data_IF_082868211280
#
_entry.id   IF_082868211280
#
_cell.length_a   1.000
_cell.length_b   1.000
_cell.length_c   1.000
_cell.angle_alpha   90.00
_cell.angle_beta   90.00
_cell.angle_gamma   90.00
#
_symmetry.space_group_name_H-M   'P 1'
#
loop_
_entity.id
_entity.type
_entity.pdbx_description
1 polymer ?
#
# COMPACT_ATOMS: atom_id res chain seq x y z
N UNK A 1 -9.61 -14.25 42.39
CA UNK A 1 -9.17 -14.77 41.14
C UNK A 1 -8.49 -14.02 39.97
N UNK A 2 -7.40 -13.57 39.67
CA UNK A 2 -7.36 -12.78 38.75
C UNK A 2 -7.65 -12.98 37.15
N UNK A 3 -8.27 -11.52 36.62
CA UNK A 3 -9.08 -11.51 35.45
C UNK A 3 -8.25 -11.96 33.99
N UNK A 4 -8.62 -13.85 33.36
CA UNK A 4 -8.10 -14.56 32.71
C UNK A 4 -7.72 -13.92 31.34
N UNK A 5 -8.52 -12.72 30.98
CA UNK A 5 -8.11 -11.74 29.82
C UNK A 5 -7.28 -10.73 30.01
N UNK A 6 -6.95 -10.09 31.28
CA UNK A 6 -5.44 -9.37 31.90
C UNK A 6 -4.29 -10.40 31.39
N UNK A 7 -4.47 -11.32 31.87
CA UNK A 7 -3.11 -12.78 32.38
C UNK A 7 -2.52 -12.30 30.37
N UNK A 8 -3.83 -13.34 29.89
CA UNK A 8 -3.26 -13.42 28.27
C UNK A 8 -2.40 -12.07 27.30
N UNK A 9 -3.50 -10.53 27.88
CA UNK A 9 -2.93 -9.68 27.67
C UNK A 9 -1.59 -8.93 27.98
N UNK A 10 -1.03 -9.43 29.21
CA UNK A 10 0.03 -9.16 30.17
C UNK A 10 1.31 -10.20 28.94
N UNK A 11 0.83 -11.36 28.93
CA UNK A 11 1.82 -12.67 28.29
C UNK A 11 2.43 -11.65 26.74
N UNK A 12 1.13 -11.32 25.92
CA UNK A 12 1.35 -10.65 25.02
C UNK A 12 2.53 -9.27 24.88
N UNK A 13 1.65 -8.65 25.91
CA UNK A 13 2.57 -7.36 25.96
C UNK A 13 4.37 -7.69 26.13
N UNK A 14 4.27 -8.64 27.03
CA UNK A 14 5.83 -8.74 27.73
C UNK A 14 6.29 -9.68 26.30
N UNK A 15 5.60 -10.61 24.72
CA UNK A 15 6.45 -10.56 24.55
C UNK A 15 7.22 -9.60 23.08
N UNK A 16 5.85 -8.26 23.13
CA UNK A 16 6.39 -7.41 22.26
C UNK A 16 7.27 -6.53 22.96
N UNK A 17 7.48 -6.29 24.38
CA UNK A 17 8.38 -5.84 25.16
C UNK A 17 9.70 -6.19 25.17
N UNK A 18 9.77 -7.49 24.57
CA UNK A 18 10.77 -8.35 24.53
C UNK A 18 11.56 -8.52 23.34
N UNK A 19 10.67 -7.35 22.00
CA UNK A 19 10.67 -7.26 21.16
C UNK A 19 10.82 -8.86 19.70
N UNK A 20 9.87 -9.64 20.81
CA UNK A 20 9.70 -11.14 19.72
C UNK A 20 7.88 -10.32 19.56
N UNK A 21 7.92 -9.90 18.10
CA UNK A 21 6.90 -9.65 17.54
C UNK A 21 6.34 -10.56 16.60
N UNK A 22 5.14 -10.76 16.81
CA UNK A 22 4.59 -12.13 16.43
C UNK A 22 4.39 -11.68 14.59
N UNK A 23 4.42 -10.96 14.22
CA UNK A 23 4.17 -10.81 12.87
C UNK A 23 5.36 -10.11 12.33
N UNK A 24 6.30 -10.63 10.80
CA UNK A 24 7.45 -10.66 10.33
C UNK A 24 7.09 -10.27 9.31
N UNK A 25 7.94 -9.02 8.80
CA UNK A 25 7.25 -8.34 7.27
C UNK A 25 8.23 -9.39 6.46
N UNK A 26 7.18 -10.08 5.50
CA UNK A 26 7.47 -10.89 4.38
C UNK A 26 8.09 -9.97 3.46
N UNK A 27 7.22 -9.09 2.46
CA UNK A 27 7.49 -8.56 1.46
C UNK A 27 6.49 -7.27 1.13
N UNK A 28 7.31 -6.24 0.90
CA UNK A 28 6.24 -4.83 0.21
C UNK A 28 6.61 -4.25 -0.79
N UNK A 29 5.79 -3.40 -1.42
CA UNK A 29 5.37 -3.24 -2.90
C UNK A 29 4.55 -1.46 -2.72
N UNK A 30 4.92 -0.47 -3.69
CA UNK A 30 4.49 0.44 -3.56
C UNK A 30 3.91 0.35 -5.35
N UNK A 31 2.24 0.80 -4.84
CA UNK A 31 1.82 0.75 -6.52
C UNK A 31 1.16 2.45 -6.39
N UNK A 32 1.46 3.09 -7.70
CA UNK A 32 1.65 4.46 -7.39
C UNK A 32 -0.02 4.59 -8.95
N UNK A 33 -0.60 5.54 -8.71
CA UNK A 33 -1.80 5.87 -8.91
C UNK A 33 -2.29 6.85 -9.55
N UNK A 34 -2.40 6.95 -11.02
CA UNK A 34 -2.43 8.34 -11.97
C UNK A 34 -4.10 8.48 -11.71
N UNK A 35 -3.98 10.01 -12.04
CA UNK A 35 -5.27 10.71 -12.50
C UNK A 35 -6.16 10.33 -12.89
N UNK A 36 -7.35 9.90 -12.25
CA UNK A 36 -8.25 8.98 -13.00
C UNK A 36 -8.22 7.70 -13.03
N UNK A 37 -7.51 6.89 -12.37
CA UNK A 37 -7.17 5.24 -12.36
C UNK A 37 -7.94 4.71 -11.69
N UNK A 38 -8.35 3.40 -11.45
CA UNK A 38 -9.35 2.71 -11.15
C UNK A 38 -8.87 2.19 -9.84
N UNK A 39 -8.28 3.34 -8.95
CA UNK A 39 -7.40 2.65 -7.34
C UNK A 39 -8.42 2.28 -6.29
N UNK A 40 -9.52 2.00 -6.38
CA UNK A 40 -10.75 1.62 -6.12
C UNK A 40 -10.88 0.09 -6.32
N UNK A 41 -11.17 -0.03 -7.83
CA UNK A 41 -10.91 -1.48 -8.74
C UNK A 41 -9.83 -2.37 -8.49
N UNK A 42 -8.66 -1.91 -7.99
CA UNK A 42 -7.53 -2.40 -8.14
C UNK A 42 -7.65 -3.57 -6.89
N UNK A 43 -6.78 -4.47 -7.06
CA UNK A 43 -6.74 -5.82 -6.42
C UNK A 43 -5.91 -4.97 -5.02
N UNK A 44 -5.19 -3.48 -5.07
CA UNK A 44 -4.90 -3.30 -3.79
C UNK A 44 -5.48 -2.36 -3.60
N UNK A 45 -6.63 -1.99 -4.00
CA UNK A 45 -7.69 -1.19 -3.41
C UNK A 45 -8.49 -1.54 -2.34
N UNK A 46 -8.78 -2.84 -1.33
CA UNK A 46 -9.02 -3.58 0.06
C UNK A 46 -8.21 -4.20 0.21
N UNK A 47 -7.97 -4.99 1.43
CA UNK A 47 -6.75 -5.74 1.69
C UNK A 47 -7.70 -7.26 1.83
N UNK A 48 -9.25 -7.32 1.85
CA UNK A 48 -9.76 -8.77 1.52
C UNK A 48 -9.29 -9.15 0.44
N UNK A 49 -9.63 -8.06 -1.12
CA UNK A 49 -9.11 -8.39 -2.47
C UNK A 49 -7.83 -8.92 -2.14
N UNK A 50 -6.67 -8.23 -1.53
CA UNK A 50 -5.34 -8.01 -1.65
C UNK A 50 -4.89 -9.39 -1.06
N UNK A 51 -4.87 -9.77 0.15
CA UNK A 51 -4.85 -11.22 0.90
C UNK A 51 -5.49 -12.41 -0.07
N UNK A 52 -6.81 -12.48 -0.61
CA UNK A 52 -7.09 -13.81 -1.28
C UNK A 52 -6.20 -13.36 -2.62
N UNK A 53 -5.82 -12.66 -3.43
CA UNK A 53 -5.05 -12.73 -4.33
C UNK A 53 -3.88 -13.31 -4.34
N UNK A 54 -2.79 -12.80 -2.65
CA UNK A 54 -2.15 -13.31 -2.45
C UNK A 54 -1.72 -14.54 -2.13
N UNK A 55 -3.09 -15.28 -1.44
CA UNK A 55 -3.26 -16.63 -1.17
C UNK A 55 -3.50 -17.58 -2.63
N UNK A 56 -4.20 -16.97 -3.61
CA UNK A 56 -4.34 -17.69 -4.78
C UNK A 56 -3.22 -17.83 -5.32
N UNK A 57 -2.27 -17.39 -5.17
CA UNK A 57 -0.86 -17.13 -5.93
C UNK A 57 0.29 -17.83 -5.17
N UNK A 58 0.23 -18.44 -3.87
CA UNK A 58 0.81 -19.03 -2.98
C UNK A 58 1.27 -20.92 -3.42
N UNK A 59 1.75 -21.45 -3.47
CA UNK A 59 2.04 -23.02 -3.93
C UNK A 59 1.11 -23.63 -2.32
N UNK A 60 0.19 -24.69 -2.69
CA UNK A 60 -0.17 -25.43 -1.71
C UNK A 60 -0.15 -25.76 -0.66
N UNK A 61 1.19 -26.30 -0.29
CA UNK A 61 1.47 -26.06 0.58
C UNK A 61 2.05 -24.86 1.91
N UNK A 62 1.78 -23.85 0.96
CA UNK A 62 1.91 -21.75 2.25
C UNK A 62 0.34 -21.36 2.14
N UNK A 63 -0.83 -22.35 1.58
CA UNK A 63 -2.52 -21.84 1.24
C UNK A 63 -2.69 -21.52 2.70
N UNK A 64 -2.49 -22.10 3.86
CA UNK A 64 -3.21 -22.16 5.27
C UNK A 64 -2.40 -21.29 5.76
N UNK A 65 -1.48 -20.78 6.10
CA UNK A 65 0.03 -20.21 6.63
C UNK A 65 -0.93 -18.94 7.36
N UNK A 66 -0.24 -18.43 8.55
CA UNK A 66 -1.25 -16.91 9.56
C UNK A 66 -0.57 -15.82 8.61
N UNK A 67 -1.16 -15.31 8.01
CA UNK A 67 -1.38 -14.14 6.90
C UNK A 67 -1.64 -13.05 7.46
N UNK A 68 -0.59 -11.64 7.69
CA UNK A 68 -1.45 -10.18 7.48
C UNK A 68 -1.22 -9.71 6.72
N UNK A 69 -2.24 -9.02 5.52
CA UNK A 69 -1.72 -7.67 4.95
C UNK A 69 -1.94 -6.74 5.67
N UNK A 70 -1.68 -5.55 5.30
CA UNK A 70 -1.72 -3.93 5.43
C UNK A 70 -1.52 -3.12 4.13
N UNK A 71 -2.81 -2.33 3.96
CA UNK A 71 -2.73 -1.56 3.02
C UNK A 71 -2.72 -0.08 3.31
N UNK A 72 -1.76 0.88 3.27
CA UNK A 72 -1.27 1.93 3.50
C UNK A 72 -1.89 3.06 2.66
N UNK A 73 -2.80 3.77 2.04
CA UNK A 73 -2.97 4.78 1.59
C UNK A 73 -2.28 5.71 1.74
N UNK A 74 -1.43 6.44 1.09
CA UNK A 74 -0.92 7.65 0.97
C UNK A 74 -1.22 8.91 -0.50
N UNK A 75 -1.49 9.88 -0.28
CA UNK A 75 -2.11 10.79 -0.68
C UNK A 75 -0.97 11.90 -1.34
N UNK A 76 -0.42 12.00 -2.44
CA UNK A 76 0.67 13.42 -2.35
C UNK A 76 -0.20 14.06 -3.42
N UNK A 77 -0.75 15.44 -2.98
CA UNK A 77 -1.43 15.86 -3.41
C UNK A 77 -1.31 17.49 -3.36
N UNK A 78 -0.68 18.40 -3.35
CA UNK A 78 -0.29 20.03 -3.85
C UNK A 78 -1.70 20.65 -4.55
N UNK A 79 -2.98 19.73 -4.68
CA UNK A 79 -3.99 19.84 -5.31
C UNK A 79 -5.05 19.25 -4.85
N UNK A 80 -5.33 18.60 -4.03
CA UNK A 80 -6.29 17.44 -3.43
C UNK A 80 -7.80 18.53 -3.38
N UNK A 81 -8.69 18.01 -3.32
CA UNK A 81 -10.01 18.36 -2.65
C UNK A 81 -9.90 18.68 -1.40
N UNK A 82 -8.71 19.05 -0.37
CA UNK A 82 -8.74 19.93 0.62
C UNK A 82 -8.89 21.29 0.26
N UNK A 83 -9.58 22.29 1.72
CA UNK A 83 -9.97 23.61 2.09
C UNK A 83 -8.94 24.26 1.12
N UNK A 84 -8.15 24.19 0.64
CA UNK A 84 -6.72 24.86 -0.19
C UNK A 84 -6.71 24.13 -1.48
N UNK A 85 -7.35 23.85 -2.04
CA UNK A 85 -7.58 22.78 -3.74
C UNK A 85 -8.06 24.25 -4.67
N UNK A 86 -6.98 24.48 -5.45
CA UNK A 86 -7.00 25.60 -6.82
C UNK A 86 -6.19 26.80 -5.89
N UNK A 87 -5.79 26.69 -4.90
CA UNK A 87 -5.37 27.90 -4.25
C UNK A 87 -3.57 28.02 -4.10
N UNK A 88 -3.28 26.87 -4.84
CA UNK A 88 -1.75 27.19 -5.12
C UNK A 88 -1.32 27.69 -6.40
N UNK A 89 -0.46 28.59 -6.69
CA UNK A 89 -0.08 29.25 -7.51
C UNK A 89 1.52 29.62 -7.96
N UNK A 90 2.40 29.74 -9.30
CA UNK A 90 3.29 30.02 -10.21
C UNK A 90 3.57 31.05 -10.01
N UNK A 91 4.33 32.05 -9.73
CA UNK A 91 4.63 33.17 -10.68
C UNK A 91 6.24 33.26 -11.11
N UNK A 92 5.62 33.13 -12.79
CA UNK A 92 6.42 33.20 -13.73
C UNK A 92 7.46 34.10 -13.90
N UNK A 93 8.19 34.45 -13.47
CA UNK A 93 9.12 35.92 -13.47
C UNK A 93 9.48 36.39 -15.26
N UNK A 94 9.36 35.06 -16.03
CA UNK A 94 10.07 35.57 -17.22
C UNK A 94 8.64 36.99 -18.21
N UNK A 95 7.79 36.36 -17.80
CA UNK A 95 6.63 36.73 -18.38
C UNK A 95 5.42 37.71 -17.28
N UNK A 96 5.84 37.76 -15.98
CA UNK A 96 5.42 38.46 -14.63
C UNK A 96 3.96 38.12 -15.06
N UNK A 97 3.87 36.78 -14.79
CA UNK A 97 2.15 36.51 -14.42
C UNK A 97 2.19 35.27 -13.09
N UNK A 98 1.14 35.48 -13.07
CA UNK A 98 0.46 34.33 -12.02
C UNK A 98 0.06 33.47 -12.72
N UNK A 99 0.35 31.98 -12.59
CA UNK A 99 -0.16 30.34 -13.14
C UNK A 99 -0.59 29.72 -11.95
N UNK A 100 -1.68 29.14 -12.45
CA UNK A 100 -2.14 27.90 -11.53
C UNK A 100 -1.11 26.73 -11.35
N UNK A 101 -0.41 26.21 -10.38
CA UNK A 101 0.34 24.77 -10.04
C UNK A 101 -0.23 23.76 -10.75
N UNK A 102 -1.77 23.89 -11.44
CA UNK A 102 -2.22 22.49 -11.99
C UNK A 102 -1.82 22.58 -13.25
N UNK A 103 -1.83 23.94 -14.18
CA UNK A 103 -1.56 24.10 -15.32
C UNK A 103 0.16 24.01 -15.97
N UNK A 104 0.88 23.82 -14.71
CA UNK A 104 2.40 23.25 -15.05
C UNK A 104 2.19 21.40 -15.63
N UNK A 105 2.92 21.40 -16.65
CA UNK A 105 3.10 20.05 -17.15
C UNK A 105 3.63 19.26 -15.91
N UNK A 106 4.82 19.04 -15.47
CA UNK A 106 5.64 18.86 -14.26
C UNK A 106 4.51 18.50 -13.62
N UNK A 107 3.83 19.39 -12.88
CA UNK A 107 2.55 18.78 -11.65
C UNK A 107 1.77 17.29 -11.92
N UNK A 108 1.41 17.56 -12.80
CA UNK A 108 0.62 16.87 -13.83
C UNK A 108 1.47 14.99 -13.47
N UNK A 109 2.55 15.17 -14.22
CA UNK A 109 2.87 13.61 -13.89
C UNK A 109 3.55 13.42 -12.35
N UNK A 110 3.04 13.99 -11.21
CA UNK A 110 3.37 13.62 -10.25
C UNK A 110 2.21 12.81 -9.66
N UNK A 111 2.40 11.62 -9.47
CA UNK A 111 1.45 10.44 -8.79
C UNK A 111 0.75 11.08 -7.44
N UNK A 112 -0.91 10.85 -7.95
CA UNK A 112 -1.88 11.85 -6.93
C UNK A 112 -2.08 11.21 -5.83
N UNK A 113 -1.65 9.49 -5.84
CA UNK A 113 -2.03 8.61 -4.81
C UNK A 113 -0.85 7.30 -5.03
N UNK A 114 -0.83 7.31 -3.78
CA UNK A 114 -0.07 5.67 -4.20
C UNK A 114 -0.15 4.88 -2.57
N UNK A 115 -0.09 3.41 -2.74
CA UNK A 115 -0.72 2.67 -1.90
C UNK A 115 0.79 1.88 -1.33
N UNK A 116 1.19 1.82 -0.46
CA UNK A 116 1.71 0.82 0.38
C UNK A 116 1.30 -0.53 0.90
N UNK A 117 1.48 -1.41 -0.24
CA UNK A 117 0.79 -2.90 0.51
C UNK A 117 2.36 -3.51 1.21
N UNK A 118 1.73 -4.19 1.97
CA UNK A 118 2.59 -5.55 3.46
C UNK A 118 1.95 -6.29 3.29
N UNK A 119 2.69 -7.76 3.21
CA UNK A 119 2.71 -8.84 3.60
C UNK A 119 3.51 -9.31 4.75
N UNK A 120 2.72 -10.05 6.10
CA UNK A 120 3.14 -10.75 7.05
C UNK A 120 2.90 -11.52 7.45
N UNK A 121 3.67 -12.39 7.83
CA UNK A 121 4.07 -13.68 8.43
C UNK A 121 4.09 -13.78 9.96
N UNK A 122 3.49 -14.93 10.20
CA UNK A 122 3.46 -15.69 11.66
C UNK A 122 5.14 -16.49 11.95
N UNK A 123 5.39 -16.65 10.42
CA UNK A 123 6.82 -17.58 10.51
C UNK A 123 8.11 -16.82 9.30
N UNK A 124 9.19 -16.41 10.21
CA UNK A 124 10.03 -16.10 8.94
C UNK A 124 10.66 -16.83 7.85
N UNK A 125 10.45 -18.01 8.36
CA UNK A 125 10.62 -19.20 6.68
C UNK A 125 9.78 -18.74 5.64
N UNK A 126 8.47 -18.09 6.18
CA UNK A 126 7.45 -18.58 4.46
C UNK A 126 7.72 -16.97 4.11
N UNK A 127 8.72 -16.28 4.53
CA UNK A 127 9.21 -14.86 3.76
C UNK A 127 8.86 -15.07 2.22
N UNK A 128 10.22 -15.70 1.67
CA UNK A 128 10.21 -16.23 0.57
C UNK A 128 9.51 -16.44 -0.37
N UNK A 129 8.33 -17.68 -0.05
CA UNK A 129 7.16 -18.31 -0.99
C UNK A 129 6.13 -16.87 -1.17
N UNK A 130 5.79 -16.17 0.06
CA UNK A 130 5.48 -14.82 0.17
C UNK A 130 5.66 -14.37 -0.71
N UNK A 131 6.62 -13.33 -0.68
CA UNK A 131 7.51 -12.60 -1.77
C UNK A 131 7.26 -12.50 -3.15
N UNK A 132 7.21 -14.03 -3.39
CA UNK A 132 7.38 -14.26 -4.40
C UNK A 132 5.90 -14.76 -5.20
N UNK A 133 4.82 -14.99 -4.44
CA UNK A 133 3.51 -14.27 -4.77
C UNK A 133 2.97 -12.81 -4.99
N UNK A 134 3.86 -11.75 -4.15
CA UNK A 134 3.39 -10.61 -3.91
C UNK A 134 4.11 -10.22 -5.59
N UNK A 135 5.48 -10.72 -6.00
CA UNK A 135 6.27 -9.93 -7.03
C UNK A 135 5.01 -10.37 -8.59
N UNK A 136 4.74 -11.65 -8.59
CA UNK A 136 3.61 -12.35 -9.40
C UNK A 136 2.46 -11.71 -9.75
N UNK A 137 1.82 -11.09 -8.08
CA UNK A 137 0.52 -10.60 -8.38
C UNK A 137 0.95 -9.10 -9.14
N UNK A 138 2.09 -8.36 -8.40
CA UNK A 138 2.57 -6.66 -9.31
C UNK A 138 2.71 -6.96 -10.77
N UNK A 139 3.08 -8.19 -11.14
CA UNK A 139 3.83 -8.01 -12.42
C UNK A 139 2.25 -8.26 -13.53
N UNK A 140 1.37 -9.29 -12.63
CA UNK A 140 0.02 -9.49 -13.18
C UNK A 140 -1.05 -7.99 -13.39
N UNK A 141 -0.82 -7.33 -12.62
CA UNK A 141 -1.53 -5.75 -12.43
C UNK A 141 -1.17 -5.28 -13.55
N UNK A 142 -0.04 -5.00 -13.62
CA UNK A 142 0.99 -4.03 -14.65
C UNK A 142 0.80 -4.94 -16.04
N UNK A 143 0.44 -6.08 -16.18
CA UNK A 143 0.27 -6.52 -17.50
C UNK A 143 -1.00 -6.61 -18.03
N UNK A 144 -2.26 -6.23 -17.09
CA UNK A 144 -3.68 -5.63 -16.93
C UNK A 144 -3.72 -4.78 -17.44
N UNK A 145 -2.85 -3.77 -16.82
CA UNK A 145 -2.90 -2.27 -17.49
C UNK A 145 -2.84 -1.97 -18.82
N UNK A 146 -3.96 -1.84 -19.54
CA UNK A 146 -3.98 -1.98 -20.91
C UNK A 146 -3.38 -0.35 -21.38
N UNK A 147 -2.33 0.60 -21.34
CA UNK A 147 -1.59 1.62 -21.41
C UNK A 147 -0.57 1.60 -22.47
N UNK A 148 -0.59 0.76 -23.99
CA UNK A 148 0.68 1.13 -24.65
C UNK A 148 -0.47 0.12 -26.32
N UNK A 149 -1.17 1.15 -25.88
CA UNK A 149 -1.43 1.48 -28.03
C UNK A 149 -1.31 3.08 -27.61
#
# INVERSE_FOLDING_TARGET
MPDERKRGLFERWQSFLARRVPWHLAAETTILFETGGQEMASVFGQEKTFEAAIRSLLPKEYESIALRVDIARHLHRPGGHLPTSGQNFLYDPRNDRIRRLEEEELFRHIPQSYRICRVYTADAEHRSPVAAALDRLVRRDAADDPTNM
#
